data_IF_089304435106
#
_entry.id   IF_089304435106
#
_cell.length_a   1.000
_cell.length_b   1.000
_cell.length_c   1.000
_cell.angle_alpha   90.00
_cell.angle_beta   90.00
_cell.angle_gamma   90.00
#
_symmetry.space_group_name_H-M   'P 1'
#
loop_
_entity.id
_entity.type
_entity.pdbx_description
1 polymer ?
#
# COMPACT_ATOMS: atom_id res chain seq x y z
N UNK A 1 27.24 -1.07 -7.81
CA UNK A 1 26.43 -1.95 -6.62
C UNK A 1 24.83 -1.90 -7.22
N UNK A 2 24.18 -2.77 -7.89
CA UNK A 2 22.46 -2.27 -8.00
C UNK A 2 21.82 -2.26 -6.82
N UNK A 3 20.74 -1.86 -6.69
CA UNK A 3 19.61 -1.98 -6.01
C UNK A 3 18.90 -3.42 -5.33
N UNK A 4 19.07 -3.90 -6.85
CA UNK A 4 18.67 -5.95 -6.70
C UNK A 4 20.25 -6.81 -6.11
N UNK A 5 21.38 -6.11 -6.05
CA UNK A 5 22.28 -6.77 -5.49
C UNK A 5 22.07 -6.44 -3.98
N UNK A 6 21.78 -5.40 -3.54
CA UNK A 6 21.67 -4.89 -2.03
C UNK A 6 20.45 -5.41 -1.00
N UNK A 7 19.20 -4.88 -1.93
CA UNK A 7 17.78 -4.98 -1.40
C UNK A 7 17.24 -6.26 -2.51
N UNK A 8 16.24 -7.48 -1.11
CA UNK A 8 15.97 -8.72 -1.91
C UNK A 8 14.40 -8.29 -2.56
N UNK A 9 14.18 -8.99 -3.53
CA UNK A 9 13.08 -8.80 -4.45
C UNK A 9 12.41 -9.41 -4.62
N UNK A 10 11.04 -9.48 -5.02
CA UNK A 10 10.51 -11.06 -5.58
C UNK A 10 10.66 -11.07 -6.78
N UNK A 11 11.36 -11.94 -7.03
CA UNK A 11 12.19 -12.40 -8.40
C UNK A 11 11.20 -13.07 -8.93
N UNK A 12 11.28 -13.70 -10.28
CA UNK A 12 10.42 -13.92 -11.24
C UNK A 12 10.61 -15.94 -10.75
N UNK A 13 11.84 -16.35 -9.84
CA UNK A 13 11.84 -17.86 -9.57
C UNK A 13 10.86 -17.40 -8.32
N UNK A 14 11.05 -16.72 -7.78
CA UNK A 14 9.65 -16.62 -6.61
C UNK A 14 8.23 -17.19 -6.35
N UNK A 15 8.22 -16.19 -8.02
CA UNK A 15 6.70 -15.66 -8.73
C UNK A 15 6.44 -17.57 -9.12
N UNK A 16 7.33 -18.29 -9.91
CA UNK A 16 6.99 -19.14 -10.34
C UNK A 16 7.22 -20.61 -9.04
N UNK A 17 7.93 -20.36 -8.24
CA UNK A 17 7.80 -21.28 -7.07
C UNK A 17 6.34 -21.22 -6.45
N UNK A 18 6.13 -20.14 -6.48
CA UNK A 18 4.58 -20.49 -6.08
C UNK A 18 3.73 -20.37 -6.47
N UNK A 19 3.63 -20.14 -8.09
CA UNK A 19 2.60 -21.00 -8.92
C UNK A 19 3.20 -22.49 -9.14
N UNK A 20 4.21 -22.63 -8.84
CA UNK A 20 3.99 -24.55 -9.39
C UNK A 20 3.96 -25.17 -7.82
N UNK A 21 4.11 -24.68 -6.64
CA UNK A 21 4.06 -25.10 -4.96
C UNK A 21 3.31 -24.99 -4.29
N UNK A 22 2.41 -23.67 -4.87
CA UNK A 22 1.51 -23.20 -3.81
C UNK A 22 -0.48 -24.26 -3.59
N UNK A 23 -0.05 -24.91 -2.45
CA UNK A 23 -1.21 -25.91 -2.82
C UNK A 23 -2.57 -25.64 -2.44
N UNK A 24 -3.82 -25.85 -2.72
CA UNK A 24 -4.69 -25.98 -3.18
C UNK A 24 -5.41 -25.37 -1.69
N UNK A 25 -5.36 -25.58 -0.55
CA UNK A 25 -5.49 -25.01 1.06
C UNK A 25 -4.70 -23.80 1.01
N UNK A 26 -3.44 -23.61 0.73
CA UNK A 26 -2.92 -21.93 0.83
C UNK A 26 -3.42 -21.32 -0.45
N UNK A 27 -3.95 -21.95 -1.68
CA UNK A 27 -4.24 -20.37 -2.50
C UNK A 27 -5.73 -20.18 -2.09
N UNK A 28 -6.66 -21.35 -1.16
CA UNK A 28 -7.50 -21.01 -0.28
C UNK A 28 -7.96 -20.19 0.58
N UNK A 29 -6.88 -20.79 1.34
CA UNK A 29 -6.25 -19.28 2.27
C UNK A 29 -5.76 -17.87 2.51
N UNK A 30 -5.12 -17.93 1.19
CA UNK A 30 -4.89 -16.83 0.29
C UNK A 30 -6.09 -15.87 -0.13
N UNK A 31 -6.60 -16.33 -0.97
CA UNK A 31 -8.42 -16.44 -1.19
C UNK A 31 -8.74 -15.46 -0.28
N UNK A 32 -9.09 -16.45 0.99
CA UNK A 32 -10.05 -16.04 2.04
C UNK A 32 -9.49 -14.34 2.46
N UNK A 33 -8.17 -14.10 2.21
CA UNK A 33 -7.38 -12.97 2.96
C UNK A 33 -7.47 -11.92 1.54
N UNK A 34 -7.15 -11.92 0.73
CA UNK A 34 -7.23 -10.87 -0.41
C UNK A 34 -8.40 -10.73 -1.28
N UNK A 35 -9.28 -11.63 -1.12
CA UNK A 35 -10.33 -12.09 -2.19
C UNK A 35 -11.41 -11.02 -2.55
N UNK A 36 -12.25 -9.99 -3.02
CA UNK A 36 -13.17 -9.56 -2.81
C UNK A 36 -14.27 -10.65 -2.63
N UNK A 37 -15.17 -10.38 -1.56
CA UNK A 37 -16.40 -10.83 -1.87
C UNK A 37 -17.56 -10.01 -2.77
N UNK A 38 -17.91 -8.63 -2.67
CA UNK A 38 -18.76 -7.99 -3.52
C UNK A 38 -18.21 -6.89 -3.84
N UNK A 39 -18.67 -6.49 -5.07
CA UNK A 39 -17.86 -5.01 -5.47
C UNK A 39 -19.82 -4.47 -5.35
N UNK A 40 -19.62 -3.07 -4.92
CA UNK A 40 -20.92 -2.49 -4.40
C UNK A 40 -20.81 -1.21 -5.30
N UNK A 41 -21.45 -0.56 -5.54
CA UNK A 41 -21.76 0.74 -6.51
C UNK A 41 -20.16 0.91 -7.57
N UNK A 42 -20.09 -0.12 -8.47
CA UNK A 42 -19.39 -0.24 -9.22
C UNK A 42 -19.01 1.11 -10.53
N UNK A 43 -17.85 1.57 -10.73
CA UNK A 43 -17.39 2.79 -11.65
C UNK A 43 -16.55 2.01 -12.28
N UNK A 44 -17.09 1.47 -13.61
CA UNK A 44 -16.08 0.83 -14.13
C UNK A 44 -15.60 1.83 -15.38
N UNK A 45 -16.36 2.80 -15.80
CA UNK A 45 -15.97 3.47 -17.07
C UNK A 45 -15.26 4.89 -16.99
N UNK A 46 -14.65 5.04 -15.28
CA UNK A 46 -14.15 6.23 -14.44
C UNK A 46 -11.86 5.91 -14.88
N UNK A 47 -11.58 6.64 -15.25
CA UNK A 47 -10.13 6.17 -16.06
C UNK A 47 -9.37 5.87 -15.35
N UNK A 48 -9.81 7.09 -13.79
CA UNK A 48 -8.54 7.27 -12.90
C UNK A 48 -9.35 6.51 -11.50
N UNK A 49 -8.40 5.83 -10.35
CA UNK A 49 -8.95 5.01 -9.27
C UNK A 49 -8.13 6.19 -8.03
N UNK A 50 -9.21 6.29 -6.97
CA UNK A 50 -8.53 7.14 -5.77
C UNK A 50 -8.70 5.47 -5.07
N UNK A 51 -7.46 5.00 -5.00
CA UNK A 51 -7.44 3.70 -4.10
C UNK A 51 -7.12 3.91 -2.40
N UNK A 52 -8.25 3.16 -1.44
CA UNK A 52 -7.82 3.58 -0.37
C UNK A 52 -8.57 1.84 0.24
N UNK A 53 -7.63 1.38 1.88
CA UNK A 53 -8.36 0.11 2.87
C UNK A 53 -8.97 1.09 3.45
N UNK A 54 -10.07 0.21 4.60
CA UNK A 54 -10.64 0.54 5.67
C UNK A 54 -10.62 -0.99 6.67
N UNK A 55 -9.66 -1.12 7.60
CA UNK A 55 -10.04 -2.11 8.64
C UNK A 55 -9.69 -1.82 10.20
N UNK A 56 -10.32 -2.13 10.99
CA UNK A 56 -9.62 -1.91 12.17
C UNK A 56 -9.35 -3.21 13.55
N UNK A 57 -7.65 -2.89 13.41
CA UNK A 57 -7.03 -3.71 14.09
C UNK A 57 -6.41 -3.47 14.70
N UNK A 58 -5.47 -4.04 16.10
CA UNK A 58 -4.34 -4.04 16.43
C UNK A 58 -2.88 -3.87 15.14
N UNK A 59 -2.04 -3.94 15.92
CA UNK A 59 -0.57 -3.56 14.87
C UNK A 59 -0.14 -4.74 14.95
N UNK A 60 0.81 -5.26 15.86
CA UNK A 60 0.83 -7.16 16.34
C UNK A 60 -0.17 -8.25 16.65
N UNK A 61 0.80 -9.02 16.30
CA UNK A 61 0.12 -10.28 15.97
C UNK A 61 -0.34 -10.88 17.55
N UNK A 62 1.09 -10.52 17.98
CA UNK A 62 0.62 -10.49 19.79
C UNK A 62 -0.12 -9.92 20.66
N UNK A 63 -0.88 -9.23 19.78
CA UNK A 63 -1.82 -8.22 20.47
C UNK A 63 -3.51 -8.99 20.69
N UNK A 64 -4.06 -8.90 21.26
CA UNK A 64 -5.66 -9.36 22.31
C UNK A 64 -6.16 -9.24 21.07
N UNK A 65 -7.22 -9.77 20.42
CA UNK A 65 -8.21 -9.36 19.39
C UNK A 65 -8.94 -8.44 20.44
N UNK A 66 -9.33 -7.55 18.62
CA UNK A 66 -10.64 -6.15 18.96
C UNK A 66 -11.82 -7.21 18.96
N UNK A 67 -12.78 -6.74 19.51
CA UNK A 67 -14.13 -7.11 19.97
C UNK A 67 -14.97 -6.40 18.26
N UNK A 68 -15.94 -7.58 18.02
CA UNK A 68 -16.59 -6.95 16.78
C UNK A 68 -17.07 -5.52 16.64
N UNK A 69 -16.25 -4.70 15.07
CA UNK A 69 -16.52 -3.74 15.45
C UNK A 69 -18.57 -3.18 14.84
N UNK A 70 -18.50 -2.01 15.86
CA UNK A 70 -19.58 -1.43 15.40
C UNK A 70 -18.89 0.17 15.34
N UNK A 71 -19.96 0.77 14.89
CA UNK A 71 -20.13 2.43 15.06
C UNK A 71 -19.99 2.98 16.33
N UNK A 72 -20.73 2.69 16.98
CA UNK A 72 -20.81 3.24 18.60
C UNK A 72 -19.30 2.69 19.42
N UNK A 73 -18.60 1.81 19.36
CA UNK A 73 -17.45 0.85 19.65
C UNK A 73 -16.60 2.01 19.35
N UNK A 74 -16.19 2.16 17.73
CA UNK A 74 -15.40 2.73 16.91
C UNK A 74 -15.19 4.31 17.69
N UNK A 75 -16.45 4.91 17.65
CA UNK A 75 -16.54 6.34 18.29
C UNK A 75 -16.58 6.22 19.68
N UNK A 76 -16.30 5.26 20.60
CA UNK A 76 -16.05 5.18 21.92
C UNK A 76 -14.75 4.69 21.93
N UNK A 77 -14.03 4.17 21.28
CA UNK A 77 -12.98 3.21 21.13
C UNK A 77 -11.76 3.49 22.42
N UNK A 78 -11.16 4.97 22.71
CA UNK A 78 -11.05 5.46 23.54
C UNK A 78 -11.29 5.57 25.21
N UNK A 79 -12.74 5.20 25.17
CA UNK A 79 -13.43 4.74 26.51
C UNK A 79 -13.21 3.92 26.70
N UNK A 80 -13.35 2.88 25.94
CA UNK A 80 -13.40 1.41 25.45
C UNK A 80 -12.21 0.77 26.35
N UNK A 81 -10.47 1.31 26.20
CA UNK A 81 -9.44 1.38 26.17
C UNK A 81 -8.94 0.50 24.94
N UNK A 82 -9.40 1.25 23.50
CA UNK A 82 -9.56 0.10 22.60
C UNK A 82 -8.44 0.80 21.18
N UNK A 83 -7.88 1.68 22.17
CA UNK A 83 -7.11 2.51 21.01
C UNK A 83 -5.57 1.82 20.98
N UNK A 84 -4.91 1.32 20.34
CA UNK A 84 -3.54 1.26 19.81
C UNK A 84 -2.55 2.30 19.80
N UNK A 85 -2.84 2.69 18.28
CA UNK A 85 -2.22 3.77 17.32
C UNK A 85 -2.61 4.79 17.60
N UNK A 86 -4.31 4.68 16.73
CA UNK A 86 -5.05 5.77 16.48
C UNK A 86 -6.06 5.93 16.56
N UNK A 87 -6.98 6.91 17.38
CA UNK A 87 -8.45 6.49 17.23
C UNK A 87 -9.37 5.98 15.64
N UNK A 88 -10.01 5.16 15.73
CA UNK A 88 -10.19 4.34 14.61
C UNK A 88 -11.44 5.27 14.00
N UNK A 89 -12.13 5.59 14.63
CA UNK A 89 -13.08 6.72 14.34
C UNK A 89 -12.68 7.89 13.38
N UNK A 90 -12.04 8.84 14.64
CA UNK A 90 -11.37 10.27 14.14
C UNK A 90 -10.31 10.23 13.07
N UNK A 91 -9.63 8.68 12.91
CA UNK A 91 -8.67 9.01 12.55
C UNK A 91 -9.16 8.26 10.73
N UNK A 92 -9.59 7.12 10.66
CA UNK A 92 -9.82 6.51 9.55
C UNK A 92 -11.08 6.52 8.93
N UNK A 93 -12.28 6.50 9.54
CA UNK A 93 -13.34 7.00 8.92
C UNK A 93 -14.67 8.49 8.58
N UNK A 94 -13.85 9.05 9.99
CA UNK A 94 -14.29 10.30 9.72
C UNK A 94 -13.74 11.62 8.84
N UNK A 95 -12.33 10.78 8.00
CA UNK A 95 -11.70 12.06 7.34
C UNK A 95 -12.21 11.76 5.76
N UNK A 96 -12.91 10.15 5.78
CA UNK A 96 -13.75 9.69 4.50
C UNK A 96 -14.89 10.66 4.60
N UNK A 97 -15.73 10.72 5.42
CA UNK A 97 -17.01 10.38 5.48
C UNK A 97 -17.27 12.32 5.78
N UNK A 98 -16.06 13.43 5.98
CA UNK A 98 -15.87 14.50 5.98
C UNK A 98 -15.88 15.11 4.83
N UNK A 99 -14.59 14.54 3.70
CA UNK A 99 -13.93 15.26 2.79
C UNK A 99 -14.58 14.60 1.66
N UNK A 100 -14.64 13.23 1.57
CA UNK A 100 -15.23 12.25 0.51
C UNK A 100 -15.71 13.01 -0.52
N UNK A 101 -17.08 13.02 -0.22
CA UNK A 101 -18.28 14.25 -1.41
C UNK A 101 -17.18 15.00 -1.91
N UNK A 102 -16.61 16.48 -1.36
CA UNK A 102 -16.02 17.20 -1.81
C UNK A 102 -15.21 16.87 -2.92
N UNK A 103 -14.16 15.71 -2.52
CA UNK A 103 -13.47 15.01 -3.38
C UNK A 103 -13.48 14.26 -4.51
N UNK A 104 -14.62 13.56 -4.80
CA UNK A 104 -15.80 13.36 -5.88
C UNK A 104 -16.16 13.99 -6.85
N UNK A 105 -16.49 15.84 -6.18
CA UNK A 105 -17.14 16.22 -7.31
C UNK A 105 -16.36 17.33 -7.64
N UNK A 106 -14.80 17.23 -6.64
CA UNK A 106 -13.99 17.79 -7.63
C UNK A 106 -13.05 17.57 -8.81
N UNK A 107 -13.10 15.57 -8.81
CA UNK A 107 -12.43 15.17 -9.30
C UNK A 107 -13.47 13.84 -9.88
N UNK A 108 -14.41 14.70 -10.87
CA UNK A 108 -15.47 13.54 -11.61
C UNK A 108 -15.51 12.61 -12.53
N UNK A 109 -13.95 12.58 -12.69
CA UNK A 109 -13.11 11.16 -13.27
C UNK A 109 -12.72 10.59 -13.27
N UNK A 110 -12.35 10.72 -11.62
CA UNK A 110 -11.49 9.44 -10.51
C UNK A 110 -12.51 8.85 -9.99
N UNK A 111 -12.53 7.01 -9.82
CA UNK A 111 -13.41 6.48 -9.09
C UNK A 111 -12.74 6.77 -7.54
N UNK A 112 -13.22 6.84 -7.20
CA UNK A 112 -13.25 6.74 -5.56
C UNK A 112 -14.03 5.61 -4.72
N UNK A 113 -12.15 4.36 -4.43
CA UNK A 113 -12.65 2.92 -4.72
C UNK A 113 -12.06 2.95 -2.75
N UNK A 114 -12.80 2.17 -2.19
CA UNK A 114 -12.67 1.77 -0.66
C UNK A 114 -12.81 0.44 -0.47
N UNK A 115 -11.44 -0.63 -0.21
CA UNK A 115 -11.53 -1.90 0.25
C UNK A 115 -11.92 -2.00 1.68
N UNK A 116 -12.91 -2.39 1.91
CA UNK A 116 -13.66 -2.67 3.38
C UNK A 116 -13.72 -3.99 3.78
N UNK A 117 -13.06 -3.98 4.97
CA UNK A 117 -12.92 -5.54 5.54
C UNK A 117 -14.05 -5.80 6.04
N UNK A 118 -14.86 -7.17 5.61
CA UNK A 118 -15.90 -7.75 5.99
C UNK A 118 -16.88 -7.40 7.03
N UNK A 119 -16.34 -7.35 8.93
CA UNK A 119 -16.84 -6.99 9.44
C UNK A 119 -16.82 -5.23 9.73
N UNK A 120 -17.02 -4.48 8.83
CA UNK A 120 -16.81 -3.15 8.57
C UNK A 120 -18.30 -3.17 7.27
N UNK A 121 -19.16 -3.84 7.52
CA UNK A 121 -20.02 -3.62 6.30
C UNK A 121 -21.12 -2.89 7.25
N UNK A 122 -21.02 -2.33 8.47
CA UNK A 122 -21.93 -1.52 8.13
C UNK A 122 -21.89 -0.38 7.96
N UNK A 123 -20.69 0.27 7.57
CA UNK A 123 -20.25 1.27 7.18
C UNK A 123 -20.68 1.60 5.52
N UNK A 124 -21.18 0.61 4.65
CA UNK A 124 -21.74 0.51 3.45
C UNK A 124 -22.57 1.73 2.90
N UNK A 125 -23.29 1.85 3.93
CA UNK A 125 -24.56 3.12 3.78
C UNK A 125 -23.99 4.28 3.23
N UNK A 126 -23.09 4.67 4.26
CA UNK A 126 -22.22 6.02 4.23
C UNK A 126 -21.45 5.97 3.26
N UNK A 127 -20.83 5.15 2.75
CA UNK A 127 -19.78 5.17 1.71
C UNK A 127 -20.62 5.34 0.13
N UNK A 128 -21.90 4.88 0.10
CA UNK A 128 -22.91 5.21 -1.04
C UNK A 128 -23.36 6.28 -1.16
N UNK A 129 -23.55 7.20 -0.26
CA UNK A 129 -23.64 8.25 -0.38
C UNK A 129 -23.25 8.93 -0.78
N UNK A 130 -21.91 8.90 -0.41
CA UNK A 130 -20.27 10.02 -0.96
C UNK A 130 -20.31 9.17 -2.42
N UNK A 131 -21.33 8.57 -3.00
CA UNK A 131 -21.15 8.04 -4.65
C UNK A 131 -19.75 6.68 -4.84
N UNK A 132 -19.05 6.77 -3.74
CA UNK A 132 -17.91 5.37 -3.76
C UNK A 132 -18.09 4.00 -4.32
N UNK A 133 -17.31 3.69 -4.83
CA UNK A 133 -17.24 1.92 -5.38
C UNK A 133 -16.83 1.12 -3.87
N UNK A 134 -16.65 0.46 -3.60
CA UNK A 134 -16.60 -0.12 -2.28
C UNK A 134 -16.55 -1.84 -2.57
N UNK A 135 -14.93 -2.23 -2.66
CA UNK A 135 -14.83 -3.93 -2.79
C UNK A 135 -14.78 -4.54 -1.58
N UNK A 136 -15.72 -4.96 -0.95
CA UNK A 136 -15.63 -5.77 0.03
C UNK A 136 -15.40 -6.98 0.19
N UNK A 137 -14.04 -7.04 1.24
CA UNK A 137 -13.49 -8.17 1.28
C UNK A 137 -13.65 -9.58 1.77
N UNK A 138 -13.80 -10.57 1.53
CA UNK A 138 -13.51 -11.69 2.26
C UNK A 138 -13.35 -11.72 3.55
N UNK A 139 -12.10 -11.02 4.21
CA UNK A 139 -11.42 -11.38 5.16
C UNK A 139 -12.03 -10.52 5.58
N UNK A 140 -12.17 -10.23 7.27
CA UNK A 140 -12.51 -9.67 8.07
C UNK A 140 -11.27 -8.73 8.36
N UNK A 141 -11.65 -7.52 9.52
CA UNK A 141 -10.44 -7.01 10.27
C UNK A 141 -9.58 -7.82 11.43
N UNK A 142 -8.87 -8.46 10.42
CA UNK A 142 -7.74 -9.61 10.77
C UNK A 142 -6.39 -8.94 12.22
N UNK A 143 -5.48 -8.75 11.54
CA UNK A 143 -4.28 -8.27 12.14
C UNK A 143 -4.22 -7.19 10.81
N UNK A 144 -3.01 -5.70 10.94
CA UNK A 144 -2.59 -4.69 10.04
C UNK A 144 -2.95 -5.82 8.82
N UNK A 145 -2.27 -6.70 8.67
CA UNK A 145 -2.15 -7.28 7.02
C UNK A 145 -2.95 -8.66 7.75
N UNK A 146 -4.20 -9.05 6.62
CA UNK A 146 -4.28 -8.53 5.28
C UNK A 146 -4.38 -7.16 4.67
N UNK A 147 -5.14 -6.07 5.72
CA UNK A 147 -5.90 -4.82 5.65
C UNK A 147 -4.56 -4.11 4.37
N UNK A 148 -3.52 -3.98 5.28
CA UNK A 148 -2.62 -2.89 4.42
C UNK A 148 -2.43 -3.31 3.10
N UNK A 149 -2.44 -4.59 2.46
CA UNK A 149 -2.06 -4.73 0.98
C UNK A 149 -3.45 -4.38 0.27
N UNK A 150 -4.70 -4.07 0.67
CA UNK A 150 -5.93 -4.54 -0.57
C UNK A 150 -6.05 -3.15 -1.38
N UNK A 151 -5.37 -2.06 -0.49
CA UNK A 151 -5.39 -0.68 -1.79
C UNK A 151 -4.58 -0.95 -2.86
N UNK A 152 -3.95 -1.93 -3.05
CA UNK A 152 -2.67 -2.02 -4.00
C UNK A 152 -3.57 -3.04 -4.98
N UNK A 153 -4.58 -3.30 -4.74
CA UNK A 153 -5.31 -4.56 -5.40
C UNK A 153 -5.83 -3.71 -6.84
N UNK A 154 -5.75 -2.66 -6.49
CA UNK A 154 -6.76 -1.53 -7.49
C UNK A 154 -5.71 -1.38 -8.99
N UNK A 155 -4.27 -1.38 -8.94
CA UNK A 155 -3.40 -1.72 -9.67
C UNK A 155 -3.19 -2.94 -10.47
N UNK A 156 -4.48 -3.77 -10.42
CA UNK A 156 -4.54 -4.77 -11.49
C UNK A 156 -5.76 -4.21 -12.81
N UNK A 157 -6.38 -2.82 -12.03
CA UNK A 157 -6.99 -2.48 -13.49
C UNK A 157 -6.22 -1.69 -14.55
N UNK A 158 -6.36 -2.53 -15.64
CA UNK A 158 -4.78 -2.11 -17.04
C UNK A 158 -5.98 -0.81 -17.16
N UNK A 159 -5.36 -0.19 -17.73
CA UNK A 159 -5.15 1.19 -18.42
C UNK A 159 -5.95 2.08 -17.57
N UNK A 160 -5.89 1.82 -16.15
CA UNK A 160 -6.53 3.15 -15.19
C UNK A 160 -5.08 3.71 -14.75
N UNK A 161 -5.13 5.20 -14.55
CA UNK A 161 -4.49 5.63 -13.82
C UNK A 161 -4.94 5.51 -12.02
N UNK A 162 -4.10 4.87 -10.90
CA UNK A 162 -4.42 4.59 -9.68
C UNK A 162 -3.36 5.23 -8.88
N UNK A 163 -3.92 6.04 -8.09
CA UNK A 163 -3.50 7.02 -6.98
C UNK A 163 -4.11 5.76 -5.61
N UNK A 164 -2.92 5.46 -4.80
CA UNK A 164 -2.69 4.64 -3.47
C UNK A 164 -2.93 5.40 -2.52
N UNK A 165 -4.05 5.72 -1.78
CA UNK A 165 -3.94 6.84 -0.25
C UNK A 165 -4.09 6.39 1.00
N UNK A 166 -3.98 6.50 2.49
CA UNK A 166 -4.71 6.35 2.99
C UNK A 166 -5.36 7.47 3.35
N UNK A 167 -6.81 6.56 3.91
CA UNK A 167 -8.13 6.96 4.65
C UNK A 167 -8.03 8.23 5.08
N UNK A 168 -6.80 8.46 6.08
CA UNK A 168 -6.85 9.65 6.73
C UNK A 168 -6.19 10.86 6.16
N UNK A 169 -6.19 10.60 5.10
CA UNK A 169 -5.90 11.44 3.88
C UNK A 169 -6.32 11.85 2.76
N UNK A 170 -8.19 11.60 2.84
CA UNK A 170 -8.96 11.90 1.98
C UNK A 170 -9.00 13.74 1.67
N UNK A 171 -8.90 14.24 2.46
CA UNK A 171 -8.28 15.97 2.41
C UNK A 171 -7.65 16.50 1.50
N UNK A 172 -6.51 15.23 1.09
CA UNK A 172 -6.04 15.34 0.23
C UNK A 172 -5.91 14.84 -1.22
N UNK A 173 -6.61 14.22 -1.42
CA UNK A 173 -7.03 13.12 -2.81
C UNK A 173 -6.58 14.31 -3.72
N UNK A 174 -7.33 15.30 -4.21
CA UNK A 174 -7.13 15.92 -5.60
C UNK A 174 -5.96 16.13 -6.18
N UNK A 175 -4.95 16.31 -5.08
CA UNK A 175 -3.78 16.88 -4.87
C UNK A 175 -2.93 15.29 -5.14
N UNK A 176 -3.29 14.34 -4.40
CA UNK A 176 -2.55 13.27 -5.03
C UNK A 176 -2.74 12.52 -6.30
N UNK A 177 -4.09 12.80 -6.60
CA UNK A 177 -4.63 12.68 -8.26
C UNK A 177 -3.23 13.30 -9.56
N UNK A 178 -4.01 14.77 -8.74
CA UNK A 178 -3.27 15.85 -10.01
C UNK A 178 -1.95 15.07 -10.07
N UNK A 179 -1.18 14.27 -9.11
CA UNK A 179 0.18 14.25 -9.34
C UNK A 179 0.16 12.72 -9.90
N UNK A 180 -0.71 11.89 -9.69
CA UNK A 180 -1.01 10.81 -10.56
C UNK A 180 -0.89 10.65 -12.12
N UNK A 181 -1.64 12.07 -12.41
CA UNK A 181 -2.17 12.65 -14.01
C UNK A 181 -0.77 13.28 -14.28
N UNK A 182 -0.09 13.89 -13.66
CA UNK A 182 1.29 14.56 -13.83
C UNK A 182 2.43 13.80 -14.10
N UNK A 183 2.30 12.52 -13.60
CA UNK A 183 3.39 11.67 -14.08
C UNK A 183 2.77 10.84 -15.14
N UNK A 184 1.71 10.68 -15.56
CA UNK A 184 1.17 9.71 -16.37
C UNK A 184 1.26 10.86 -17.96
N UNK A 185 1.12 11.99 -17.75
CA UNK A 185 1.53 13.30 -18.89
C UNK A 185 2.86 13.26 -19.20
N UNK A 186 4.07 13.29 -18.16
CA UNK A 186 5.31 13.12 -18.53
C UNK A 186 5.79 11.47 -19.02
N UNK A 187 4.74 11.08 -19.53
CA UNK A 187 5.07 9.52 -19.79
C UNK A 187 5.27 8.36 -18.85
N UNK A 188 5.74 8.57 -17.60
CA UNK A 188 6.10 8.09 -16.68
C UNK A 188 4.89 7.36 -15.64
N UNK A 189 5.48 5.73 -15.29
CA UNK A 189 4.75 4.73 -14.64
C UNK A 189 4.30 4.45 -13.41
N UNK A 190 5.09 5.25 -12.72
CA UNK A 190 4.99 5.50 -10.88
C UNK A 190 5.78 6.94 -10.58
N UNK A 191 4.49 7.33 -9.87
CA UNK A 191 5.49 8.17 -9.05
C UNK A 191 5.36 8.19 -7.23
N UNK A 192 6.37 8.73 -6.78
CA UNK A 192 6.51 8.74 -5.08
C UNK A 192 6.88 9.54 -4.33
N UNK A 193 7.02 9.29 -3.17
CA UNK A 193 7.82 9.98 -2.41
C UNK A 193 8.74 8.58 -1.52
N UNK A 194 9.86 9.06 -1.54
CA UNK A 194 10.73 8.07 -0.71
C UNK A 194 10.37 8.11 0.48
N UNK A 195 10.34 7.12 1.74
CA UNK A 195 9.94 7.43 3.17
C UNK A 195 11.46 7.43 3.78
N UNK A 196 12.30 8.62 4.04
CA UNK A 196 13.39 9.27 4.66
C UNK A 196 13.29 9.80 5.93
N UNK A 197 12.18 9.42 6.76
CA UNK A 197 12.32 9.50 8.31
C UNK A 197 12.55 8.75 8.98
N UNK A 198 12.97 7.42 8.39
CA UNK A 198 13.50 6.17 9.08
C UNK A 198 15.21 5.76 8.21
N UNK A 199 15.64 6.83 7.56
CA UNK A 199 16.24 6.02 6.99
C UNK A 199 18.00 6.27 7.85
N UNK A 200 17.72 6.15 8.88
CA UNK A 200 18.76 5.50 9.89
C UNK A 200 19.10 3.88 9.81
N UNK A 201 20.26 3.53 9.54
CA UNK A 201 21.14 2.44 9.41
C UNK A 201 21.27 1.91 10.94
N UNK A 202 20.74 1.59 11.38
CA UNK A 202 21.10 1.16 12.70
C UNK A 202 21.23 -0.27 13.18
N UNK A 203 20.30 -0.81 13.78
CA UNK A 203 20.57 -2.63 13.98
C UNK A 203 19.14 -3.09 12.27
N UNK A 204 18.39 -2.15 11.97
CA UNK A 204 17.56 -2.49 10.78
C UNK A 204 17.47 -1.43 9.80
N UNK A 205 17.24 -2.07 8.71
CA UNK A 205 17.15 -0.89 7.46
C UNK A 205 15.50 -0.66 7.38
N UNK A 206 14.99 0.49 7.35
CA UNK A 206 13.52 1.21 7.39
C UNK A 206 13.61 2.29 6.13
N UNK A 207 14.23 1.97 5.04
CA UNK A 207 14.30 2.59 4.07
C UNK A 207 13.19 2.29 3.52
N UNK A 208 12.12 3.35 2.65
CA UNK A 208 11.01 2.78 2.29
C UNK A 208 10.98 3.71 0.76
N UNK A 209 11.56 2.72 -0.55
CA UNK A 209 11.47 3.16 -2.14
C UNK A 209 9.76 3.94 -2.12
N UNK A 210 8.51 3.45 -1.42
CA UNK A 210 7.01 4.15 -1.91
C UNK A 210 6.89 3.84 -0.42
N UNK A 211 5.46 5.34 -0.17
CA UNK A 211 5.14 4.93 0.65
C UNK A 211 3.31 4.67 0.77
N UNK A 212 3.51 3.71 1.24
CA UNK A 212 1.76 2.87 0.88
C UNK A 212 1.10 3.37 1.63
N UNK A 213 0.87 4.62 2.22
CA UNK A 213 0.00 5.89 2.70
C UNK A 213 0.02 7.03 1.61
N UNK A 214 0.74 7.17 0.21
CA UNK A 214 0.56 7.91 -0.68
C UNK A 214 1.49 7.39 -2.11
N UNK A 215 1.12 7.49 -3.39
CA UNK A 215 2.15 6.83 -3.97
C UNK A 215 0.81 6.89 -5.17
N UNK A 216 1.29 6.81 -6.85
CA UNK A 216 0.52 6.55 -7.87
C UNK A 216 1.15 5.92 -8.64
N UNK A 217 0.44 5.11 -9.57
CA UNK A 217 1.31 4.17 -10.64
C UNK A 217 -0.14 4.15 -11.68
N UNK A 218 0.67 3.75 -13.32
CA UNK A 218 -0.10 3.13 -14.27
C UNK A 218 -0.98 1.74 -13.66
N UNK A 219 -2.26 1.57 -13.61
CA UNK A 219 -2.55 0.11 -13.94
C UNK A 219 -1.98 -1.00 -14.63
N UNK A 220 -2.63 -2.37 -14.20
CA UNK A 220 -2.25 -3.50 -15.51
C UNK A 220 -0.90 -4.18 -14.65
N UNK A 221 -0.73 -4.16 -13.48
CA UNK A 221 0.17 -5.09 -12.41
C UNK A 221 -0.53 -6.28 -12.25
N UNK A 222 -0.07 -7.33 -11.94
CA UNK A 222 -0.65 -8.76 -11.51
C UNK A 222 -0.29 -8.99 -9.88
N UNK A 223 -1.06 -7.69 -9.87
CA UNK A 223 -0.51 -7.22 -8.45
C UNK A 223 -1.35 -8.22 -7.19
N UNK A 224 -2.36 -9.00 -7.54
CA UNK A 224 -3.04 -10.04 -6.29
C UNK A 224 -2.17 -11.09 -6.44
N UNK A 225 -1.58 -11.38 -7.90
CA UNK A 225 -0.67 -12.97 -7.68
C UNK A 225 0.62 -12.04 -6.86
N UNK A 226 1.22 -11.24 -7.20
CA UNK A 226 2.48 -10.10 -6.19
C UNK A 226 2.28 -10.44 -4.70
N UNK A 227 0.92 -10.06 -4.48
CA UNK A 227 0.82 -9.98 -3.05
C UNK A 227 0.90 -11.54 -2.21
N UNK A 228 -0.03 -12.60 -3.17
CA UNK A 228 0.30 -13.99 -2.76
C UNK A 228 1.01 -14.65 -2.81
N UNK A 229 2.34 -14.26 -3.62
CA UNK A 229 3.64 -15.04 -4.07
C UNK A 229 4.19 -14.79 -2.63
N UNK A 230 4.34 -13.05 -2.22
CA UNK A 230 5.40 -12.79 -1.63
C UNK A 230 4.83 -12.98 0.08
N UNK A 231 3.43 -12.89 0.14
CA UNK A 231 3.21 -13.41 0.90
C UNK A 231 2.83 -15.20 2.42
N UNK A 232 2.94 -15.96 0.54
CA UNK A 232 2.98 -17.27 0.47
C UNK A 232 5.00 -17.48 0.69
N UNK A 233 5.99 -17.16 0.15
CA UNK A 233 7.16 -16.81 0.72
C UNK A 233 7.81 -16.58 2.04
N UNK A 234 6.93 -15.42 2.20
CA UNK A 234 7.22 -14.81 3.97
C UNK A 234 6.65 -15.44 4.96
N UNK A 235 5.75 -16.37 4.58
CA UNK A 235 5.57 -17.46 5.81
C UNK A 235 5.97 -18.47 5.89
N UNK A 236 6.68 -18.70 4.61
CA UNK A 236 7.29 -19.87 4.69
C UNK A 236 8.89 -19.88 5.15
N UNK A 237 9.41 -18.87 5.28
CA UNK A 237 10.93 -18.16 5.74
C UNK A 237 11.77 -18.09 4.38
N UNK A 238 10.99 -17.83 3.05
CA UNK A 238 12.21 -18.55 1.92
C UNK A 238 11.94 -16.83 1.06
N UNK A 239 11.61 -15.82 1.74
CA UNK A 239 11.66 -14.31 1.27
C UNK A 239 12.86 -13.99 1.99
N UNK A 240 13.81 -13.52 1.98
CA UNK A 240 14.82 -13.01 2.27
C UNK A 240 14.59 -12.03 3.04
N UNK A 241 15.13 -12.04 4.30
CA UNK A 241 14.53 -10.66 5.56
C UNK A 241 15.98 -9.75 5.46
N UNK A 242 16.60 -10.03 5.22
CA UNK A 242 17.88 -9.13 5.58
C UNK A 242 18.97 -8.20 4.37
N UNK A 243 19.58 -7.52 4.02
CA UNK A 243 20.46 -6.58 3.39
C UNK A 243 21.88 -6.46 3.59
N UNK A 244 22.71 -6.61 2.54
CA UNK A 244 24.28 -6.43 2.84
C UNK A 244 24.18 -4.99 2.05
N UNK A 245 24.80 -3.92 3.40
CA UNK A 245 25.14 -2.78 2.76
C UNK A 245 26.04 -2.48 3.17
N UNK A 246 27.14 -2.40 1.64
CA UNK A 246 28.34 -1.50 1.84
C UNK A 246 29.32 -0.88 2.68
N UNK A 247 30.00 -1.05 3.75
CA UNK A 247 30.44 -0.80 4.86
C UNK A 247 29.40 -0.56 6.14
N UNK A 248 28.24 -1.45 5.93
CA UNK A 248 27.61 -1.54 7.52
C UNK A 248 27.32 -2.66 7.51
N UNK A 249 27.67 -3.98 6.72
CA UNK A 249 27.30 -5.04 6.44
C UNK A 249 26.09 -5.54 6.56
N UNK A 250 25.83 -6.84 6.86
CA UNK A 250 24.38 -7.36 6.54
C UNK A 250 23.91 -7.02 7.53
N UNK A 251 22.37 -6.91 7.53
CA UNK A 251 21.33 -5.85 8.39
C UNK A 251 19.90 -6.72 8.07
N UNK A 252 18.78 -6.21 9.26
CA UNK A 252 17.59 -6.75 9.19
C UNK A 252 16.95 -5.78 8.50
N UNK A 253 15.62 -6.09 7.35
CA UNK A 253 14.66 -5.44 6.99
C UNK A 253 13.91 -5.39 8.45
N UNK A 254 13.18 -3.91 8.19
CA UNK A 254 12.46 -4.09 9.23
C UNK A 254 11.09 -4.13 8.88
N UNK A 255 9.94 -4.60 10.01
CA UNK A 255 8.64 -4.99 9.48
C UNK A 255 8.43 -6.44 9.04
N UNK A 256 9.34 -7.54 8.99
CA UNK A 256 9.27 -8.83 8.01
C UNK A 256 8.36 -9.69 8.52
N UNK A 257 8.15 -9.92 9.93
CA UNK A 257 6.98 -10.17 9.89
C UNK A 257 5.24 -10.29 10.28
N UNK A 258 4.60 -11.51 9.47
CA UNK A 258 3.74 -11.43 9.00
C UNK A 258 2.58 -11.61 10.40
N UNK A 259 1.57 -11.04 10.57
CA UNK A 259 0.60 -9.79 9.89
C UNK A 259 0.69 -8.87 10.04
N UNK A 260 2.21 -7.61 10.59
CA UNK A 260 2.43 -6.87 11.52
C UNK A 260 2.18 -6.13 11.05
N UNK A 261 2.17 -4.98 11.40
CA UNK A 261 2.20 -3.42 11.23
C UNK A 261 3.59 -3.52 10.23
N UNK A 262 3.71 -2.19 9.05
CA UNK A 262 4.30 -2.45 7.82
C UNK A 262 4.87 -3.31 7.38
N UNK A 263 4.51 -4.55 7.39
CA UNK A 263 4.58 -5.74 6.70
C UNK A 263 4.45 -5.57 4.38
N UNK A 264 3.38 -4.38 4.64
CA UNK A 264 2.97 -4.17 3.33
C UNK A 264 4.14 -3.30 2.88
N UNK A 265 4.63 -2.61 3.74
CA UNK A 265 5.87 -1.77 3.43
C UNK A 265 7.11 -2.58 2.95
N UNK A 266 7.42 -3.34 3.51
CA UNK A 266 8.39 -4.95 3.05
C UNK A 266 7.80 -5.07 2.07
N UNK A 267 7.03 -5.32 1.76
CA UNK A 267 6.47 -5.49 -0.27
C UNK A 267 6.79 -4.97 -0.98
N UNK A 268 6.43 -3.21 -0.54
CA UNK A 268 6.65 -2.22 -1.80
C UNK A 268 8.25 -2.14 -1.80
N UNK A 269 8.85 -2.52 -0.94
CA UNK A 269 10.42 -2.68 -1.06
C UNK A 269 10.43 -3.80 -2.10
N UNK A 270 9.97 -5.04 -1.98
CA UNK A 270 10.51 -5.76 -2.68
C UNK A 270 9.56 -6.09 -3.93
N UNK A 271 8.97 -5.16 -4.44
CA UNK A 271 8.40 -5.34 -5.79
C UNK A 271 8.67 -4.04 -6.54
N UNK A 272 9.30 -2.93 -5.74
CA UNK A 272 10.44 -1.81 -5.97
C UNK A 272 10.53 -1.93 -7.95
N UNK A 273 11.76 -3.04 -7.37
CA UNK A 273 12.39 -3.36 -9.38
C UNK A 273 11.34 -3.81 -10.70
N UNK A 274 10.51 -4.07 -9.99
CA UNK A 274 9.39 -4.49 -10.89
C UNK A 274 8.64 -3.57 -11.36
N UNK A 275 8.87 -2.43 -10.75
CA UNK A 275 7.54 -1.33 -11.18
C UNK A 275 8.68 0.02 -11.60
N UNK A 276 10.42 0.22 -10.62
CA UNK A 276 11.55 1.17 -11.33
C UNK A 276 11.41 1.06 -13.06
N UNK A 277 11.19 0.33 -13.89
CA UNK A 277 11.19 0.04 -15.20
C UNK A 277 10.42 0.63 -16.18
N UNK A 278 9.03 0.91 -15.49
CA UNK A 278 7.66 2.28 -15.57
C UNK A 278 8.67 3.41 -15.79
N UNK A 279 9.50 3.67 -15.36
CA UNK A 279 9.80 5.68 -15.28
C UNK A 279 9.47 5.62 -13.91
N UNK A 280 9.80 6.26 -13.22
CA UNK A 280 9.52 6.53 -11.33
C UNK A 280 9.60 8.50 -11.54
N UNK A 281 8.56 9.20 -11.63
CA UNK A 281 8.77 10.58 -10.91
C UNK A 281 8.97 10.74 -9.13
N UNK A 282 10.47 11.07 -9.02
CA UNK A 282 10.58 10.85 -7.59
C UNK A 282 10.49 12.45 -7.23
N UNK A 283 9.38 12.69 -6.03
CA UNK A 283 9.23 13.73 -5.35
C UNK A 283 10.07 13.80 -3.99
N UNK A 284 11.28 14.39 -3.82
CA UNK A 284 12.45 14.53 -3.03
C UNK A 284 12.11 15.84 -1.93
N UNK A 285 11.47 15.91 -0.76
CA UNK A 285 11.71 17.15 0.25
C UNK A 285 13.36 17.30 0.51
N UNK A 286 13.68 19.02 0.09
CA UNK A 286 14.96 19.22 0.32
C UNK A 286 15.34 19.26 1.71
N UNK A 287 14.67 18.46 2.85
CA UNK A 287 15.41 18.28 4.15
C UNK A 287 15.93 17.05 4.61
N UNK A 288 15.54 15.79 3.38
CA UNK A 288 15.72 14.67 3.17
C UNK A 288 16.95 14.13 3.83
N UNK A 289 17.18 13.55 4.37
CA UNK A 289 18.11 12.68 5.36
C UNK A 289 18.33 11.27 5.19
N UNK A 290 18.71 10.29 3.74
CA UNK A 290 19.31 9.43 3.94
C UNK A 290 20.22 8.93 2.78
N UNK A 291 21.06 7.89 3.42
CA UNK A 291 22.70 7.49 3.31
C UNK A 291 21.84 6.51 2.07
N UNK A 292 20.84 5.40 1.76
CA UNK A 292 20.36 4.72 0.86
C UNK A 292 19.57 5.72 -0.07
N UNK A 293 19.15 6.77 -0.46
CA UNK A 293 18.27 7.40 -1.36
C UNK A 293 19.29 7.55 -2.69
N UNK A 294 20.69 7.90 -2.39
CA UNK A 294 21.48 7.89 -3.65
C UNK A 294 21.19 7.13 -4.49
N UNK A 295 21.30 5.80 -3.88
CA UNK A 295 21.52 4.18 -4.45
C UNK A 295 20.15 4.19 -5.31
N UNK A 296 19.01 4.63 -4.44
CA UNK A 296 17.40 4.71 -4.73
C UNK A 296 17.35 5.39 -6.40
N UNK A 297 17.87 6.47 -6.20
CA UNK A 297 18.00 7.38 -7.37
C UNK A 297 18.47 7.22 -8.26
N UNK A 298 20.15 6.19 -8.44
CA UNK A 298 20.67 6.02 -8.99
C UNK A 298 19.68 4.87 -9.86
N UNK A 299 19.20 3.51 -9.23
CA UNK A 299 18.83 2.60 -9.56
C UNK A 299 17.39 2.96 -10.13
N UNK A 300 16.81 3.81 -10.07
CA UNK A 300 15.25 4.25 -10.65
C UNK A 300 15.77 5.07 -12.63
N UNK A 301 16.92 5.66 -12.46
CA UNK A 301 17.18 6.87 -13.45
C UNK A 301 18.00 5.80 -14.23
N UNK A 302 18.92 4.50 -13.85
CA UNK A 302 19.60 3.21 -14.35
C UNK A 302 18.18 2.26 -15.23
N UNK A 303 17.21 2.29 -14.34
CA UNK A 303 16.01 1.12 -14.74
C UNK A 303 15.41 1.60 -15.96
N UNK A 304 15.07 2.83 -15.78
CA UNK A 304 14.42 3.96 -16.75
C UNK A 304 15.19 4.82 -16.91
N UNK A 305 15.82 5.53 -18.10
CA UNK A 305 16.65 6.49 -17.65
C UNK A 305 15.72 8.00 -18.43
N UNK A 306 14.28 7.68 -18.26
CA UNK A 306 13.33 9.02 -18.15
C UNK A 306 12.62 9.12 -16.96
N UNK A 307 12.96 8.49 -15.96
CA UNK A 307 12.99 8.55 -14.45
C UNK A 307 13.40 10.28 -14.32
N UNK A 308 12.54 11.02 -13.80
CA UNK A 308 12.86 12.06 -12.74
C UNK A 308 12.81 12.63 -11.61
N UNK A 309 13.60 13.01 -10.98
CA UNK A 309 13.65 13.73 -9.49
C UNK A 309 13.36 15.05 -9.45
N UNK A 310 12.24 15.40 -8.89
CA UNK A 310 11.90 16.82 -8.22
C UNK A 310 12.19 16.69 -6.75
N UNK A 311 12.66 18.27 -6.81
CA UNK A 311 13.58 18.89 -4.99
C UNK A 311 12.31 19.73 -4.48
N UNK A 312 11.37 19.51 -3.60
CA UNK A 312 10.11 20.14 -3.31
C UNK A 312 10.71 20.82 -1.72
N UNK A 313 10.69 22.32 -2.18
CA UNK A 313 10.54 22.90 -0.65
C UNK A 313 9.74 22.33 0.29
N UNK A 314 9.76 22.18 1.82
CA UNK A 314 9.20 21.95 2.80
C UNK A 314 8.15 23.08 2.91
#
# INVERSE_FOLDING_TARGET
>A
MSWTEVFPYLSDDLIAEFEENATAAELEELEEWFGVAETINPQPDKPEIASMTLFWKHTQASDPELPTPTRERMISAGRLGLIKRFKPWESYVEPVLFHGKEMAEQNPETCFRIYLASDLAFLIPDFIELGWEIKLMKSPSLRYCPGGFWRFLALEDEGKLVTIMDSDRTGFASSEVARTRAMADSGLGVWRVPGYYNAEIKETVRYRPLLGGHFGARGGYPMSTWIKAFTWHARRGTMPIEVTLPGYGTKNINATLWPNYGFDEWFQLAIYPRLAPSGVLTFVPMDTRSLLMPMDIEYATWANPASEVVYIKP
#
